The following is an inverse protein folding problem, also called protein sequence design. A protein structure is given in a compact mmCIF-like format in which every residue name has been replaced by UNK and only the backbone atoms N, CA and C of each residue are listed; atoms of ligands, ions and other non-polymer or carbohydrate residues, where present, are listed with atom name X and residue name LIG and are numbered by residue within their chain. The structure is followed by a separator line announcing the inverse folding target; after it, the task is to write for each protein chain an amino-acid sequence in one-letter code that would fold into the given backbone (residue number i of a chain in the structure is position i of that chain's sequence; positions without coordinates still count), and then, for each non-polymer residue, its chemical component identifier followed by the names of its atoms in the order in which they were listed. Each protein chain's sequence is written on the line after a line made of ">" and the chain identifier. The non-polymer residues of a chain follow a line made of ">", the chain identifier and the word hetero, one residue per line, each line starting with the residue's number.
data_IF_492680984764
#
_entry.id   IF_492680984764
#
_cell.length_a   1.000
_cell.length_b   1.000
_cell.length_c   1.000
_cell.angle_alpha   90.00
_cell.angle_beta   90.00
_cell.angle_gamma   90.00
#
_symmetry.space_group_name_H-M   'P 1'
#
loop_
_entity.id
_entity.type
_entity.pdbx_description
1 polymer ?
#
# COMPACT_ATOMS: atom_id res chain seq x y z
N UNK A 1 -30.00 -6.44 16.06
CA UNK A 1 -29.41 -5.72 16.96
C UNK A 1 -28.45 -4.96 16.20
N UNK A 2 -28.03 -3.76 16.07
CA UNK A 2 -26.55 -2.84 15.68
C UNK A 2 -25.57 -3.29 16.97
N UNK A 3 -24.36 -4.38 16.79
CA UNK A 3 -23.41 -4.52 17.37
C UNK A 3 -22.93 -2.80 17.38
N UNK A 4 -22.94 -2.58 18.63
CA UNK A 4 -22.01 -1.06 19.29
C UNK A 4 -20.90 -1.24 19.52
N UNK A 5 -20.66 -0.96 17.77
CA UNK A 5 -18.88 -0.70 17.51
C UNK A 5 -18.05 0.45 17.48
N UNK A 6 -16.54 0.67 17.82
CA UNK A 6 -15.96 1.64 17.68
C UNK A 6 -14.90 0.95 16.69
N UNK A 7 -14.97 1.61 15.92
CA UNK A 7 -14.05 1.64 14.63
C UNK A 7 -12.81 2.21 14.47
N UNK A 8 -11.61 1.91 15.06
CA UNK A 8 -10.31 3.02 14.56
C UNK A 8 -9.40 2.76 13.56
N UNK A 9 -8.90 3.57 12.95
CA UNK A 9 -7.97 3.58 12.28
C UNK A 9 -6.24 4.39 12.76
N UNK A 10 -5.81 4.15 13.19
CA UNK A 10 -4.19 4.72 13.60
C UNK A 10 -4.09 4.78 12.49
N UNK A 11 -3.83 5.87 11.51
CA UNK A 11 -2.95 6.43 10.44
C UNK A 11 -1.87 7.13 10.81
N UNK A 12 -0.80 7.28 9.59
CA UNK A 12 0.54 8.20 10.21
C UNK A 12 0.39 9.56 10.62
N UNK A 13 -0.88 10.16 10.00
CA UNK A 13 -0.81 11.84 10.06
C UNK A 13 -2.09 11.86 11.12
N UNK A 14 -3.36 11.12 11.23
CA UNK A 14 -4.29 10.92 11.86
C UNK A 14 -4.92 9.77 12.64
N UNK A 15 -5.63 9.91 13.85
CA UNK A 15 -6.54 9.17 14.45
C UNK A 15 -8.01 9.33 14.28
N UNK A 16 -8.70 8.14 13.38
CA UNK A 16 -10.10 8.27 12.95
C UNK A 16 -10.76 7.25 13.43
N UNK A 17 -11.58 7.69 13.85
CA UNK A 17 -13.01 6.89 15.09
C UNK A 17 -13.69 6.89 13.94
N UNK A 18 -14.61 5.18 14.15
CA UNK A 18 -16.10 5.58 13.60
C UNK A 18 -16.68 4.99 14.61
N UNK A 19 -17.92 5.58 15.21
CA UNK A 19 -18.89 5.07 16.03
C UNK A 19 -20.62 5.49 15.75
N UNK A 20 -20.99 4.94 15.47
CA UNK A 20 -22.77 4.92 14.99
C UNK A 20 -22.36 5.24 13.64
N UNK A 21 -21.69 5.14 12.73
CA UNK A 21 -21.93 5.84 11.56
C UNK A 21 -21.06 7.48 11.06
N UNK A 22 -20.66 8.02 12.62
CA UNK A 22 -20.20 9.25 12.27
C UNK A 22 -18.51 9.11 12.55
N UNK A 23 -17.94 9.79 11.49
CA UNK A 23 -16.58 9.74 11.32
C UNK A 23 -16.00 10.51 12.27
N UNK A 24 -15.15 10.81 13.33
CA UNK A 24 -14.36 11.74 13.65
C UNK A 24 -12.64 11.41 13.52
N UNK A 25 -11.89 12.52 13.76
CA UNK A 25 -10.90 12.72 12.83
C UNK A 25 -9.67 13.63 13.68
N UNK A 26 -8.54 13.07 14.11
CA UNK A 26 -7.95 14.00 15.08
C UNK A 26 -6.54 13.98 14.57
N UNK A 27 -5.80 15.00 14.70
CA UNK A 27 -4.68 15.37 13.98
C UNK A 27 -3.66 14.70 15.07
N UNK A 28 -2.57 14.00 14.53
CA UNK A 28 -1.42 13.30 15.63
C UNK A 28 -0.48 14.36 15.83
N UNK A 29 -0.25 14.31 17.33
CA UNK A 29 1.28 15.21 17.86
C UNK A 29 2.70 13.90 17.57
N UNK A 30 3.16 14.25 16.79
CA UNK A 30 4.32 13.71 16.77
C UNK A 30 5.43 13.32 17.69
N UNK A 31 5.43 14.32 18.52
CA UNK A 31 6.14 14.84 20.03
C UNK A 31 5.60 13.40 21.20
N UNK A 32 4.43 13.03 21.36
CA UNK A 32 3.79 11.98 21.74
C UNK A 32 3.92 10.16 21.32
N UNK A 33 4.01 9.81 22.23
CA UNK A 33 3.69 8.02 22.02
C UNK A 33 2.25 8.20 20.98
N UNK A 34 2.17 6.82 20.42
CA UNK A 34 0.96 6.81 19.57
C UNK A 34 0.07 6.28 20.68
N UNK A 35 0.20 5.57 21.09
CA UNK A 35 -0.97 5.55 22.45
C UNK A 35 -1.29 6.30 23.68
N UNK A 36 -0.34 7.40 23.86
CA UNK A 36 -0.77 8.04 24.58
C UNK A 36 -1.73 9.79 24.20
N UNK A 37 -1.15 10.15 23.13
CA UNK A 37 -2.03 10.87 22.05
C UNK A 37 -3.01 10.39 21.22
N UNK A 38 -3.27 8.90 21.38
CA UNK A 38 -4.76 8.35 21.01
C UNK A 38 -5.75 8.42 22.24
N UNK A 39 -5.57 8.22 23.51
CA UNK A 39 -5.62 8.06 24.39
C UNK A 39 -6.03 9.64 25.25
N UNK A 40 -5.40 10.11 24.83
CA UNK A 40 -5.46 11.92 25.19
C UNK A 40 -6.63 12.57 24.50
N UNK A 41 -6.88 12.00 23.37
CA UNK A 41 -7.38 12.67 22.15
C UNK A 41 -8.78 12.25 21.95
N UNK A 42 -8.93 10.98 22.32
CA UNK A 42 -10.32 9.89 22.20
C UNK A 42 -10.66 8.90 23.50
N UNK A 43 -10.19 9.02 24.46
CA UNK A 43 -10.11 8.28 25.56
C UNK A 43 -11.39 8.22 26.15
N UNK A 44 -12.45 9.07 26.08
CA UNK A 44 -13.93 9.35 26.49
C UNK A 44 -14.40 8.58 25.80
N UNK A 45 -14.28 8.78 24.23
CA UNK A 45 -15.02 8.45 23.30
C UNK A 45 -14.53 6.60 23.43
N UNK A 46 -13.89 5.69 23.44
CA UNK A 46 -12.72 4.65 23.42
C UNK A 46 -13.36 4.15 24.68
N UNK A 47 -13.26 4.89 26.08
CA UNK A 47 -14.19 4.48 27.41
C UNK A 47 -15.56 3.65 27.47
N UNK A 48 -16.36 4.17 26.52
CA UNK A 48 -17.98 4.16 25.99
C UNK A 48 -17.51 2.33 25.96
N UNK A 49 -16.58 1.86 25.05
CA UNK A 49 -17.27 0.36 24.43
C UNK A 49 -16.28 -0.20 25.55
N UNK A 50 -16.70 -1.66 25.18
CA UNK A 50 -15.87 -2.70 25.54
C UNK A 50 -14.29 -3.06 24.82
N UNK A 51 -13.72 -3.97 25.22
CA UNK A 51 -12.11 -3.96 24.10
C UNK A 51 -12.59 -5.50 23.28
N UNK A 52 -14.01 -6.05 23.56
CA UNK A 52 -14.55 -6.43 22.03
C UNK A 52 -15.14 -6.06 21.28
N UNK A 53 -15.68 -4.61 21.60
CA UNK A 53 -16.37 -4.02 20.63
C UNK A 53 -15.55 -3.08 19.73
N UNK A 54 -13.89 -3.10 20.29
CA UNK A 54 -13.52 -1.94 19.73
C UNK A 54 -12.36 -3.00 18.48
N UNK A 55 -12.72 -2.32 17.73
CA UNK A 55 -11.95 -2.94 16.27
C UNK A 55 -11.05 -1.88 15.52
N UNK A 56 -9.43 -2.19 15.60
CA UNK A 56 -8.31 -1.53 15.24
C UNK A 56 -7.56 -1.72 14.02
N UNK A 57 -7.13 -0.93 12.82
CA UNK A 57 -6.06 -0.90 12.01
C UNK A 57 -4.89 -0.25 11.75
N UNK A 58 -3.97 0.30 11.49
CA UNK A 58 -3.38 0.84 11.66
C UNK A 58 -2.31 0.41 10.53
N UNK A 59 -1.81 1.59 10.35
CA UNK A 59 -0.76 2.44 9.04
C UNK A 59 0.14 3.34 9.86
N UNK A 60 0.35 3.39 10.80
CA UNK A 60 1.10 4.49 12.00
C UNK A 60 2.70 3.38 12.15
N UNK A 61 2.85 2.02 12.28
CA UNK A 61 3.85 1.34 12.35
C UNK A 61 4.77 1.00 11.66
N UNK A 62 4.50 1.48 10.11
CA UNK A 62 5.68 1.82 8.96
C UNK A 62 5.86 0.67 8.55
N UNK A 63 5.01 -0.83 8.71
CA UNK A 63 5.59 -2.03 8.31
C UNK A 63 6.39 -2.69 8.55
N UNK A 64 7.03 -3.88 8.09
CA UNK A 64 7.66 -4.66 8.46
C UNK A 64 8.70 -4.17 7.25
N UNK A 65 9.98 -3.20 7.33
CA UNK A 65 10.90 -3.26 6.72
C UNK A 65 11.56 -4.89 5.63
N UNK A 66 11.43 -4.84 4.28
CA UNK A 66 11.42 -5.47 4.00
C UNK A 66 12.68 -5.59 2.21
N UNK A 67 13.65 -6.46 2.23
CA UNK A 67 14.35 -7.06 0.86
C UNK A 67 13.59 -8.28 0.46
N UNK A 68 13.21 -7.81 -1.01
CA UNK A 68 12.63 -9.36 -1.93
C UNK A 68 14.27 -9.26 -3.16
N UNK A 69 14.03 -10.45 -2.82
CA UNK A 69 15.44 -10.93 -3.88
C UNK A 69 14.81 -12.00 -4.85
N UNK A 70 14.76 -11.73 -6.12
CA UNK A 70 13.98 -12.64 -7.23
C UNK A 70 14.65 -12.83 -8.51
N UNK A 71 14.50 -13.34 -9.35
CA UNK A 71 15.20 -14.18 -10.24
C UNK A 71 14.73 -13.47 -11.65
N UNK A 72 13.52 -12.63 -11.41
CA UNK A 72 13.05 -12.00 -12.75
C UNK A 72 12.10 -10.73 -11.89
N UNK A 73 12.20 -9.53 -13.29
CA UNK A 73 11.61 -7.88 -12.73
C UNK A 73 9.93 -8.32 -12.75
N UNK A 74 9.77 -8.60 -14.04
CA UNK A 74 8.45 -8.99 -14.46
C UNK A 74 7.51 -10.23 -13.93
N UNK A 75 8.25 -11.01 -13.45
CA UNK A 75 7.29 -12.37 -12.63
C UNK A 75 7.68 -12.27 -11.14
N UNK A 76 8.64 -13.04 -10.52
CA UNK A 76 8.98 -13.16 -9.36
C UNK A 76 9.14 -11.80 -8.38
N UNK A 77 9.83 -10.36 -8.43
CA UNK A 77 9.67 -9.67 -8.09
C UNK A 77 8.23 -8.78 -8.04
N UNK A 78 8.10 -8.48 -9.35
CA UNK A 78 6.64 -8.08 -9.43
C UNK A 78 5.53 -8.31 -8.42
N UNK A 79 5.30 -10.22 -8.66
CA UNK A 79 4.58 -10.98 -7.72
C UNK A 79 4.66 -10.86 -6.09
N UNK A 80 6.00 -10.86 -5.95
CA UNK A 80 6.13 -11.11 -4.56
C UNK A 80 5.98 -9.53 -3.47
N UNK A 81 6.34 -8.87 -4.54
CA UNK A 81 6.05 -7.36 -4.30
C UNK A 81 4.98 -6.82 -4.40
N UNK A 82 3.89 -7.38 -4.65
CA UNK A 82 2.33 -7.25 -4.71
C UNK A 82 1.68 -7.26 -3.84
N UNK A 83 2.01 -8.91 -3.72
CA UNK A 83 1.95 -9.58 -2.20
C UNK A 83 2.11 -8.70 -1.37
N UNK A 84 3.58 -8.63 -0.96
CA UNK A 84 4.15 -8.13 0.25
C UNK A 84 3.49 -6.71 0.44
N UNK A 85 2.96 -5.83 -0.32
CA UNK A 85 2.17 -4.86 -0.46
C UNK A 85 0.54 -5.10 0.36
N UNK A 86 0.04 -6.18 -0.19
CA UNK A 86 -1.37 -6.20 0.22
C UNK A 86 -1.21 -6.64 1.56
N UNK A 87 0.07 -7.43 2.30
CA UNK A 87 0.14 -7.83 3.66
C UNK A 87 0.77 -6.40 4.53
N UNK A 88 0.82 -5.44 3.80
CA UNK A 88 1.03 -3.84 5.02
C UNK A 88 2.59 -4.26 5.09
N UNK A 89 3.39 -4.69 4.08
CA UNK A 89 5.16 -4.50 4.45
C UNK A 89 5.54 -3.09 3.82
N UNK A 90 6.31 -3.06 4.28
CA UNK A 90 7.37 -1.89 3.59
C UNK A 90 8.54 -2.06 3.08
N UNK A 91 8.38 -2.77 1.76
CA UNK A 91 9.55 -2.53 0.96
C UNK A 91 10.89 -1.88 0.77
N UNK A 92 11.79 -1.88 1.21
CA UNK A 92 13.21 -1.04 1.08
C UNK A 92 13.48 -1.33 -0.21
N UNK A 93 13.51 -2.75 -0.56
CA UNK A 93 14.49 -2.90 -1.68
C UNK A 93 13.82 -3.90 -2.20
N UNK A 94 14.38 -4.06 -3.82
CA UNK A 94 14.06 -5.43 -4.57
C UNK A 94 15.47 -5.53 -5.27
N UNK A 95 15.91 -6.45 -5.24
CA UNK A 95 17.33 -7.28 -6.07
C UNK A 95 17.20 -8.42 -6.66
N UNK A 96 17.40 -7.74 -8.00
CA UNK A 96 17.42 -9.04 -9.39
C UNK A 96 18.45 -9.67 -9.16
N UNK A 97 18.21 -10.92 -9.07
CA UNK A 97 19.33 -12.09 -8.33
C UNK A 97 20.35 -12.04 -9.42
N UNK A 98 20.58 -11.78 -10.57
CA UNK A 98 21.64 -11.63 -11.52
C UNK A 98 22.88 -10.45 -11.44
N UNK A 99 21.91 -9.34 -10.69
CA UNK A 99 22.40 -8.00 -10.09
C UNK A 99 23.11 -8.29 -8.79
N UNK A 100 22.74 -9.23 -7.79
CA UNK A 100 23.15 -8.99 -6.54
C UNK A 100 24.61 -8.97 -6.23
N UNK A 101 25.31 -9.12 -6.90
CA UNK A 101 26.93 -9.11 -6.75
C UNK A 101 27.53 -7.42 -6.72
N UNK A 102 26.45 -6.42 -7.21
CA UNK A 102 26.50 -5.26 -7.90
C UNK A 102 25.71 -4.18 -6.97
N UNK A 103 24.22 -4.96 -6.23
CA UNK A 103 24.48 -4.49 -5.39
C UNK A 103 24.24 -4.09 -4.18
N UNK A 104 24.11 -2.63 -3.48
CA UNK A 104 24.54 -2.29 -2.21
C UNK A 104 23.73 -3.27 -1.32
N UNK A 105 24.47 -3.31 -0.19
CA UNK A 105 23.81 -3.84 0.85
C UNK A 105 23.38 -2.69 1.50
N UNK A 106 22.13 -3.03 2.09
CA UNK A 106 21.31 -1.99 3.79
C UNK A 106 21.90 -2.14 4.58
N UNK A 107 22.63 -0.70 5.38
CA UNK A 107 22.88 -0.57 6.53
C UNK A 107 22.13 -0.76 7.79
N UNK A 108 21.02 -0.67 7.34
CA UNK A 108 19.76 -0.62 8.31
C UNK A 108 19.51 -2.39 8.65
N UNK A 109 18.60 -3.07 9.66
CA UNK A 109 18.53 -4.17 10.22
C UNK A 109 17.15 -4.12 9.51
N UNK A 110 16.98 -5.38 8.86
CA UNK A 110 15.66 -5.76 7.87
C UNK A 110 14.93 -6.69 8.54
N UNK A 111 13.34 -6.64 8.82
CA UNK A 111 12.46 -7.60 9.14
C UNK A 111 12.48 -8.52 8.56
N UNK A 112 12.35 -8.17 7.49
CA UNK A 112 12.18 -9.88 6.34
C UNK A 112 13.00 -9.51 5.29
N UNK A 113 13.18 -10.60 4.94
CA UNK A 113 13.93 -11.09 3.55
C UNK A 113 13.15 -12.21 2.94
N UNK A 114 12.79 -11.70 1.50
CA UNK A 114 12.02 -12.60 0.92
C UNK A 114 12.74 -13.09 -0.54
N UNK A 115 12.71 -14.26 -0.27
CA UNK A 115 13.50 -15.03 -1.89
C UNK A 115 12.46 -15.66 -2.76
N UNK A 116 12.38 -15.34 -3.89
CA UNK A 116 11.60 -15.78 -4.64
C UNK A 116 12.07 -16.02 -6.28
N UNK A 117 11.25 -16.99 -6.88
CA UNK A 117 11.88 -17.41 -8.34
C UNK A 117 12.07 -18.96 -8.00
N UNK A 118 11.86 -18.87 -9.75
CA UNK A 118 11.92 -20.68 -10.33
C UNK A 118 10.59 -20.69 -10.22
N UNK A 119 9.60 -22.17 -11.65
CA UNK A 119 8.61 -22.51 -11.52
C UNK A 119 8.80 -23.63 -10.77
N UNK A 120 8.53 -24.71 -9.98
CA UNK A 120 8.72 -26.16 -9.22
C UNK A 120 9.21 -27.28 -10.27
N UNK A 121 9.36 -27.01 -11.92
CA UNK A 121 10.26 -27.83 -12.80
C UNK A 121 11.37 -27.09 -13.75
N UNK A 122 11.87 -26.09 -13.05
CA UNK A 122 13.00 -25.50 -13.18
C UNK A 122 14.01 -25.89 -11.85
N UNK A 123 15.12 -26.62 -12.52
CA UNK A 123 16.42 -26.79 -11.65
C UNK A 123 17.13 -25.50 -11.12
N UNK A 124 18.05 -25.68 -9.77
CA UNK A 124 18.20 -24.77 -9.32
C UNK A 124 18.70 -22.99 -9.75
N UNK A 125 18.15 -22.45 -9.26
CA UNK A 125 17.83 -20.77 -9.71
C UNK A 125 18.83 -20.03 -8.77
N UNK A 126 19.35 -20.25 -7.34
CA UNK A 126 20.20 -20.44 -6.26
C UNK A 126 21.55 -20.50 -6.06
N UNK A 127 22.52 -20.01 -6.09
CA UNK A 127 23.78 -20.36 -5.95
C UNK A 127 24.74 -19.26 -4.90
N UNK A 128 26.04 -19.97 -4.43
CA UNK A 128 26.76 -19.27 -3.58
C UNK A 128 26.60 -17.92 -3.45
N UNK A 129 26.56 -17.36 -4.48
CA UNK A 129 26.67 -16.15 -4.57
C UNK A 129 25.65 -15.41 -3.70
N UNK A 130 24.46 -16.02 -3.38
CA UNK A 130 22.99 -15.27 -2.53
C UNK A 130 23.68 -15.53 -1.10
N UNK A 131 24.78 -17.08 -0.93
CA UNK A 131 24.91 -16.74 0.80
C UNK A 131 26.33 -15.77 1.19
N UNK A 132 27.07 -15.59 -0.30
CA UNK A 132 27.95 -14.60 0.20
C UNK A 132 27.06 -12.62 0.49
N UNK A 133 26.19 -12.60 -0.77
CA UNK A 133 25.27 -11.52 0.00
C UNK A 133 24.58 -11.49 1.47
N UNK A 134 23.85 -12.09 1.77
CA UNK A 134 23.46 -12.62 2.80
C UNK A 134 24.06 -12.34 3.77
N UNK A 135 25.33 -13.26 4.14
CA UNK A 135 26.31 -12.97 4.86
C UNK A 135 26.68 -11.42 5.62
N UNK A 136 26.35 -10.75 4.48
CA UNK A 136 26.55 -8.96 4.77
C UNK A 136 25.95 -8.27 5.35
N UNK A 137 24.17 -9.02 5.36
CA UNK A 137 23.19 -8.14 5.49
C UNK A 137 22.66 -8.51 7.10
N UNK A 138 21.65 -7.53 7.77
CA UNK A 138 21.19 -7.49 9.20
C UNK A 138 20.25 -7.89 8.80
N UNK A 139 19.57 -8.85 9.26
CA UNK A 139 17.87 -9.40 9.09
C UNK A 139 17.33 -10.17 9.73
N UNK A 140 16.12 -9.89 10.33
CA UNK A 140 15.59 -10.64 11.56
C UNK A 140 14.85 -12.52 10.90
N UNK A 141 14.27 -12.04 9.61
CA UNK A 141 13.35 -13.33 9.26
C UNK A 141 14.24 -13.40 7.90
N UNK A 142 14.05 -14.46 7.32
CA UNK A 142 14.04 -15.08 5.94
C UNK A 142 13.18 -15.82 5.02
N UNK A 143 12.17 -16.00 4.10
CA UNK A 143 11.31 -16.83 3.55
C UNK A 143 11.36 -16.98 2.52
N UNK A 144 11.64 -18.20 2.25
CA UNK A 144 11.84 -18.93 0.47
C UNK A 144 10.05 -19.01 0.21
N UNK A 145 10.02 -18.44 -1.01
CA UNK A 145 8.66 -18.71 -1.63
C UNK A 145 8.97 -19.18 -2.81
N UNK A 146 9.57 -20.15 -3.20
CA UNK A 146 10.15 -20.29 -5.35
C UNK A 146 10.02 -21.52 -5.45
N UNK A 147 10.98 -22.07 -6.39
CA UNK A 147 10.84 -23.23 -6.72
C UNK A 147 10.96 -24.45 -5.56
N UNK A 148 10.88 -25.52 -5.88
CA UNK A 148 11.11 -26.93 -4.91
C UNK A 148 12.24 -27.47 -4.81
N UNK A 149 13.05 -27.48 -6.07
CA UNK A 149 13.82 -27.56 -6.26
C UNK A 149 15.19 -27.42 -5.38
N UNK A 150 15.01 -25.65 -5.07
CA UNK A 150 16.16 -25.35 -4.46
C UNK A 150 15.88 -25.10 -2.86
N UNK A 151 14.84 -26.14 -2.04
CA UNK A 151 14.47 -25.47 -0.89
C UNK A 151 15.75 -26.66 -0.35
N UNK A 152 16.07 -27.93 -0.15
CA UNK A 152 16.74 -29.11 0.33
C UNK A 152 18.30 -27.83 0.44
N UNK A 153 18.62 -27.54 -1.03
CA UNK A 153 20.26 -26.56 -0.98
C UNK A 153 20.33 -25.42 -0.34
N UNK A 154 18.82 -24.30 -0.38
CA UNK A 154 18.65 -23.33 0.91
C UNK A 154 18.31 -23.89 1.90
N UNK A 155 17.91 -24.83 2.68
CA UNK A 155 17.96 -24.96 3.84
C UNK A 155 19.16 -25.69 4.55
N UNK A 156 20.07 -26.09 3.78
CA UNK A 156 21.06 -26.18 4.26
C UNK A 156 22.41 -25.47 4.26
N UNK A 157 22.18 -24.29 3.53
CA UNK A 157 22.73 -23.14 3.79
C UNK A 157 22.20 -21.93 4.62
N UNK A 158 20.88 -21.79 4.54
CA UNK A 158 20.64 -20.49 5.49
C UNK A 158 19.79 -21.24 6.63
N UNK A 159 20.35 -20.59 7.79
CA UNK A 159 19.71 -20.66 9.02
C UNK A 159 18.66 -20.01 9.25
N UNK A 160 17.47 -20.52 9.92
CA UNK A 160 16.08 -20.27 10.08
C UNK A 160 15.44 -19.63 9.22
N UNK A 161 16.03 -20.42 7.69
CA UNK A 161 14.80 -20.32 6.71
C UNK A 161 13.41 -21.07 6.81
N UNK A 162 12.49 -19.78 6.54
CA UNK A 162 11.48 -20.37 6.27
C UNK A 162 10.96 -20.79 5.28
N UNK A 163 10.79 -22.27 4.78
CA UNK A 163 10.11 -22.28 3.30
C UNK A 163 8.37 -22.37 3.39
N UNK A 164 7.48 -21.72 2.02
CA UNK A 164 6.74 -21.94 2.09
C UNK A 164 6.10 -22.19 0.30
N UNK A 165 5.18 -22.15 0.16
CA UNK A 165 4.39 -22.73 -1.11
C UNK A 165 5.39 -21.62 -2.26
N UNK A 166 5.57 -21.90 -3.59
CA UNK A 166 6.05 -21.17 -4.40
C UNK A 166 5.09 -20.25 -4.79
N UNK A 167 5.23 -19.08 -5.03
CA UNK A 167 3.94 -17.81 -5.42
C UNK A 167 4.11 -18.09 -6.90
N UNK A 168 4.48 -18.57 -7.48
CA UNK A 168 4.18 -19.13 -8.90
C UNK A 168 4.60 -20.57 -9.03
N UNK A 169 2.79 -21.20 -9.53
CA UNK A 169 3.06 -22.94 -9.84
C UNK A 169 3.53 -23.18 -11.35
N UNK A 170 3.88 -24.39 -11.50
CA UNK A 170 3.92 -24.72 -13.41
C UNK A 170 3.11 -24.65 -14.19
N UNK A 171 1.79 -23.95 -13.83
CA UNK A 171 0.92 -23.61 -15.07
C UNK A 171 0.94 -21.68 -14.91
N UNK A 172 2.26 -21.22 -14.46
CA UNK A 172 2.65 -20.08 -14.30
C UNK A 172 1.25 -19.09 -13.32
N UNK A 173 -0.12 -19.85 -12.56
CA UNK A 173 -0.60 -19.05 -11.47
C UNK A 173 0.05 -18.40 -10.50
N UNK A 174 -0.64 -17.65 -10.07
CA UNK A 174 0.22 -17.24 -8.97
C UNK A 174 -0.55 -17.26 -7.66
N UNK A 175 0.25 -17.81 -6.53
CA UNK A 175 -0.31 -18.73 -5.57
C UNK A 175 0.28 -17.47 -4.40
N UNK A 176 -1.03 -16.87 -4.03
CA UNK A 176 -0.73 -15.56 -2.99
C UNK A 176 -0.55 -16.04 -1.56
N UNK A 177 -1.65 -16.67 -0.89
CA UNK A 177 -2.05 -17.11 0.65
C UNK A 177 -1.00 -17.56 0.99
N UNK A 178 -0.42 -18.12 0.70
CA UNK A 178 0.59 -18.98 1.98
C UNK A 178 1.89 -17.54 1.88
N UNK A 179 2.03 -16.98 1.24
CA UNK A 179 3.43 -15.37 1.29
C UNK A 179 2.02 -14.74 2.17
N UNK A 180 1.55 -14.16 1.96
CA UNK A 180 0.00 -13.54 2.46
C UNK A 180 0.15 -13.18 3.82
N UNK A 181 -0.16 -14.98 4.10
CA UNK A 181 -0.70 -15.22 5.67
C UNK A 181 0.75 -15.46 6.47
N UNK A 182 1.86 -16.05 5.63
CA UNK A 182 2.85 -15.56 6.29
C UNK A 182 3.42 -14.39 6.88
N UNK A 183 3.03 -13.20 5.92
CA UNK A 183 3.38 -11.76 6.20
C UNK A 183 2.97 -11.09 7.23
N UNK A 184 1.48 -11.80 6.78
CA UNK A 184 0.60 -10.84 7.90
C UNK A 184 0.74 -11.74 9.57
N UNK A 185 1.27 -12.85 9.62
CA UNK A 185 1.84 -13.36 11.14
C UNK A 185 2.53 -12.76 11.37
N UNK A 186 3.88 -12.25 10.87
CA UNK A 186 4.85 -11.39 10.71
C UNK A 186 4.51 -10.08 11.35
N UNK A 187 3.72 -9.37 10.55
CA UNK A 187 2.75 -7.93 11.10
C UNK A 187 2.60 -7.91 12.57
N UNK A 188 1.84 -9.11 12.55
CA UNK A 188 0.87 -9.23 14.00
C UNK A 188 1.74 -9.20 15.23
N UNK A 189 2.96 -9.93 14.95
CA UNK A 189 4.02 -10.27 15.74
C UNK A 189 4.99 -9.00 16.16
N UNK A 190 5.27 -8.37 15.11
CA UNK A 190 5.58 -6.66 14.99
C UNK A 190 5.14 -5.95 15.32
N UNK A 191 4.04 -5.73 15.30
CA UNK A 191 2.66 -5.06 16.28
C UNK A 191 2.73 -4.93 17.76
N UNK A 192 2.81 -6.39 18.22
CA UNK A 192 3.00 -7.03 20.03
C UNK A 192 4.23 -6.78 20.47
N UNK A 193 5.29 -6.53 19.54
CA UNK A 193 6.75 -6.17 19.67
C UNK A 193 6.92 -4.92 20.32
N UNK A 194 6.25 -4.09 19.11
CA UNK A 194 6.96 -2.65 19.50
C UNK A 194 5.99 -1.19 20.31
N UNK A 195 6.99 -0.87 21.20
CA UNK A 195 6.36 -0.61 22.99
C UNK A 195 5.58 0.62 22.13
N UNK A 196 5.54 1.13 21.07
CA UNK A 196 4.63 2.35 20.78
C UNK A 196 3.09 2.26 20.27
N UNK A 197 3.04 0.87 19.83
CA UNK A 197 1.48 0.66 19.50
C UNK A 197 1.05 -0.63 20.45
N UNK A 198 2.26 -1.82 21.00
CA UNK A 198 1.16 -2.95 22.37
C UNK A 198 0.31 -2.23 23.04
N UNK A 199 0.55 -1.23 23.36
CA UNK A 199 -0.22 -0.62 24.10
C UNK A 199 -1.83 -0.63 23.67
N UNK A 200 -1.77 -0.24 22.48
CA UNK A 200 -3.14 -0.41 21.38
C UNK A 200 -4.07 -1.88 21.75
N UNK A 201 -3.40 -3.18 22.06
CA UNK A 201 -4.27 -4.11 23.23
C UNK A 201 -4.95 -4.20 24.46
N UNK A 202 -4.22 -2.92 25.04
CA UNK A 202 -5.16 -2.60 26.38
C UNK A 202 -6.37 -2.10 26.30
N UNK A 203 -6.63 -1.55 24.59
CA UNK A 203 -8.07 -0.90 23.81
C UNK A 203 -8.75 -2.04 23.40
N UNK A 204 -8.09 -3.32 22.81
CA UNK A 204 -8.95 -4.62 22.14
C UNK A 204 -8.74 -5.47 22.46
N UNK A 205 -9.23 -6.48 22.66
CA UNK A 205 -8.94 -7.71 22.26
C UNK A 205 -9.03 -8.31 20.90
N UNK A 206 -9.66 -7.16 19.85
CA UNK A 206 -9.59 -8.45 18.55
C UNK A 206 -8.08 -7.98 17.67
N UNK A 207 -7.80 -8.39 16.64
CA UNK A 207 -6.82 -8.76 15.96
C UNK A 207 -6.25 -7.33 15.45
N UNK A 208 -5.36 -6.60 15.48
CA UNK A 208 -4.89 -5.75 14.99
C UNK A 208 -4.72 -5.72 13.19
N UNK A 209 -5.17 -5.21 12.30
CA UNK A 209 -4.60 -5.42 10.85
C UNK A 209 -3.93 -4.01 10.57
N UNK A 210 -3.47 -3.96 9.28
CA UNK A 210 -2.99 -2.80 8.72
C UNK A 210 -4.05 -2.21 7.82
N UNK A 211 -4.26 -0.73 8.03
CA UNK A 211 -5.21 -0.28 7.47
C UNK A 211 -5.17 -0.82 5.69
N UNK A 212 -4.15 -0.69 4.80
CA UNK A 212 -4.11 -1.23 3.75
C UNK A 212 -4.73 -2.42 3.49
N UNK A 213 -4.68 -3.69 4.35
CA UNK A 213 -5.27 -4.65 4.57
C UNK A 213 -7.01 -4.35 4.20
N UNK A 214 -7.11 -3.90 5.28
CA UNK A 214 -8.67 -3.71 5.72
C UNK A 214 -9.30 -2.53 4.27
N UNK A 215 -8.05 -1.53 3.84
CA UNK A 215 -8.78 -1.16 2.85
C UNK A 215 -9.12 -2.26 1.47
N UNK A 216 -8.16 -2.69 1.36
CA UNK A 216 -8.07 -4.05 0.81
C UNK A 216 -9.28 -5.25 0.79
N UNK A 217 -9.97 -5.42 2.04
CA UNK A 217 -10.46 -6.05 2.43
C UNK A 217 -11.92 -4.97 1.91
N UNK A 218 -12.28 -4.03 1.88
CA UNK A 218 -13.63 -2.84 1.36
C UNK A 218 -13.67 -3.19 0.19
N UNK A 219 -13.35 -3.16 -0.55
CA UNK A 219 -13.34 -3.30 -2.53
C UNK A 219 -14.58 -4.25 -3.09
N UNK A 220 -14.42 -5.66 -2.13
CA UNK A 220 -15.88 -6.29 -2.68
C UNK A 220 -16.83 -5.70 -2.54
N UNK A 221 -17.61 -5.11 -1.23
CA UNK A 221 -17.82 -4.38 -0.94
C UNK A 221 -18.51 -2.51 -1.01
N UNK A 222 -18.06 -2.52 -1.92
CA UNK A 222 -18.05 -0.93 -1.78
C UNK A 222 -19.14 0.12 -3.03
N UNK A 223 -19.40 -1.07 -3.46
CA UNK A 223 -20.89 -0.63 -4.47
C UNK A 223 -21.92 -0.66 -2.98
N UNK A 224 -22.18 -1.07 -2.05
CA UNK A 224 -23.19 -1.46 -1.15
C UNK A 224 -23.08 0.19 -0.59
N UNK A 225 -21.69 0.67 -0.76
CA UNK A 225 -22.03 2.13 -0.22
C UNK A 225 -22.65 3.58 -1.30
N UNK A 226 -21.74 3.58 -1.81
CA UNK A 226 -21.25 4.15 -2.84
C UNK A 226 -21.37 3.87 -4.29
N UNK A 227 -21.92 4.84 -5.40
CA UNK A 227 -22.12 4.18 -6.67
C UNK A 227 -21.18 4.13 -7.76
N UNK A 228 -20.17 2.92 -7.30
CA UNK A 228 -19.10 2.53 -7.81
C UNK A 228 -19.79 1.74 -8.88
N UNK A 229 -19.13 1.40 -10.26
CA UNK A 229 -19.13 0.72 -11.41
C UNK A 229 -17.77 -0.45 -11.54
N UNK A 230 -17.80 -1.31 -11.62
CA UNK A 230 -16.58 -2.34 -12.38
C UNK A 230 -16.33 -2.14 -13.83
N UNK A 231 -14.69 -2.12 -14.32
CA UNK A 231 -13.90 -1.99 -13.51
C UNK A 231 -13.35 -0.86 -12.67
N UNK A 232 -12.88 -0.63 -11.85
CA UNK A 232 -13.08 0.45 -10.88
C UNK A 232 -11.15 0.64 -10.32
N UNK A 233 -10.87 1.93 -9.87
CA UNK A 233 -9.60 2.09 -9.44
C UNK A 233 -9.90 2.58 -7.70
N UNK A 234 -9.14 2.81 -6.63
CA UNK A 234 -9.68 3.19 -5.46
C UNK A 234 -8.27 3.84 -5.14
N UNK A 235 -8.05 5.44 -5.34
CA UNK A 235 -6.68 6.17 -4.80
C UNK A 235 -7.14 6.61 -3.61
N UNK A 236 -5.77 6.09 -2.65
CA UNK A 236 -5.93 6.74 -1.41
C UNK A 236 -5.07 7.28 -1.32
N UNK A 237 -4.85 8.76 -1.20
CA UNK A 237 -3.87 9.48 -1.01
C UNK A 237 -3.68 10.09 1.12
N UNK A 238 -2.32 9.47 1.23
CA UNK A 238 -1.64 9.90 2.31
C UNK A 238 -0.66 10.54 2.70
N UNK A 239 -0.32 11.01 4.13
CA UNK A 239 0.71 11.86 4.45
C UNK A 239 2.17 11.34 4.00
N UNK A 240 1.88 10.19 4.05
CA UNK A 240 3.50 9.46 3.75
C UNK A 240 3.51 8.87 2.16
N UNK A 241 2.44 7.95 1.65
CA UNK A 241 2.43 7.26 0.50
C UNK A 241 0.84 7.81 0.03
N UNK A 242 0.90 7.39 -1.66
CA UNK A 242 -0.11 6.95 -2.18
C UNK A 242 -0.49 5.75 -2.81
N UNK A 243 -1.65 4.95 -2.42
CA UNK A 243 -2.27 3.56 -2.86
C UNK A 243 -3.32 3.63 -4.08
N UNK A 244 -2.94 2.98 -4.83
CA UNK A 244 -3.62 1.98 -5.98
C UNK A 244 -4.50 1.05 -5.98
N UNK A 245 -5.52 0.55 -4.92
CA UNK A 245 -6.51 -0.25 -5.29
C UNK A 245 -7.40 -0.26 -6.56
N UNK A 246 -6.81 -1.93 -7.24
CA UNK A 246 -7.77 -1.99 -8.80
C UNK A 246 -7.90 -3.11 -8.62
N UNK A 247 -9.57 -3.37 -9.37
CA UNK A 247 -10.41 -4.32 -10.23
C UNK A 247 -8.82 -5.39 -11.30
N UNK A 248 -8.72 -6.47 -10.86
CA UNK A 248 -7.27 -7.23 -11.37
C UNK A 248 -8.08 -7.06 -13.16
N UNK A 249 -9.01 -6.88 -13.31
CA UNK A 249 -9.64 -6.75 -15.11
C UNK A 249 -8.54 -5.93 -15.55
N UNK A 250 -8.76 -4.53 -14.59
CA UNK A 250 -7.61 -3.85 -15.22
C UNK A 250 -6.32 -4.00 -15.84
N UNK A 251 -5.47 -5.08 -14.96
CA UNK A 251 -4.27 -5.00 -15.44
C UNK A 251 -4.12 -6.20 -16.89
N UNK A 252 -2.73 -5.16 -17.63
CA UNK A 252 -1.93 -5.47 -18.50
C UNK A 252 -1.63 -6.69 -18.42
N UNK A 253 -1.04 -7.86 -17.09
CA UNK A 253 -0.98 -8.82 -16.74
C UNK A 253 -1.46 -10.00 -17.08
N UNK A 254 -1.58 -11.17 -17.49
CA UNK A 254 -2.39 -12.34 -18.36
C UNK A 254 -1.96 -13.32 -17.56
N UNK A 255 -1.92 -13.00 -16.14
CA UNK A 255 -1.82 -14.03 -14.92
C UNK A 255 -3.36 -14.53 -14.00
N UNK A 256 -3.25 -15.62 -14.06
CA UNK A 256 -4.61 -15.76 -13.20
C UNK A 256 -4.24 -15.87 -11.73
N UNK A 257 -4.86 -14.85 -10.78
CA UNK A 257 -4.52 -14.72 -9.84
C UNK A 257 -6.07 -15.05 -9.35
N UNK A 258 -6.33 -15.21 -7.91
CA UNK A 258 -7.40 -16.03 -7.33
C UNK A 258 -7.87 -14.65 -6.58
N UNK A 259 -7.43 -13.48 -6.16
CA UNK A 259 -8.16 -11.96 -5.77
C UNK A 259 -8.78 -11.37 -6.78
N UNK A 260 -10.09 -10.94 -6.87
CA UNK A 260 -10.68 -9.89 -7.62
C UNK A 260 -10.18 -8.29 -7.76
N UNK A 261 -9.39 -8.07 -6.39
CA UNK A 261 -8.42 -7.05 -6.61
C UNK A 261 -7.39 -7.01 -5.72
N UNK A 262 -6.59 -5.81 -6.14
CA UNK A 262 -4.96 -5.50 -6.11
C UNK A 262 -4.64 -3.87 -5.81
N UNK A 263 -3.37 -4.17 -5.31
CA UNK A 263 -2.81 -3.37 -4.44
C UNK A 263 -1.49 -2.50 -5.15
N UNK A 264 -1.09 -1.17 -5.77
CA UNK A 264 0.12 -1.05 -5.63
C UNK A 264 0.19 0.70 -4.71
N UNK A 265 1.49 0.38 -4.39
CA UNK A 265 1.57 1.47 -3.42
C UNK A 265 2.65 2.45 -3.95
N UNK A 266 2.87 4.03 -4.01
CA UNK A 266 3.79 4.87 -4.25
C UNK A 266 3.79 5.21 -3.06
N UNK A 267 5.36 5.24 -2.16
CA UNK A 267 6.25 5.43 -1.17
C UNK A 267 6.01 6.89 -1.17
N UNK A 268 6.75 7.50 -2.37
CA UNK A 268 7.31 8.66 -2.39
C UNK A 268 5.91 9.87 -3.08
N UNK A 269 4.65 9.13 -2.76
CA UNK A 269 3.92 10.09 -3.79
C UNK A 269 2.92 10.41 -2.65
N UNK A 270 3.15 10.87 -1.31
CA UNK A 270 2.84 11.46 -0.36
C UNK A 270 2.65 13.01 0.18
N UNK A 271 1.18 13.48 0.15
CA UNK A 271 1.61 15.08 0.60
C UNK A 271 1.87 15.31 1.59
N UNK A 272 2.55 15.09 2.81
CA UNK A 272 2.92 15.39 4.01
C UNK A 272 4.19 14.79 4.06
N UNK A 273 4.94 13.63 4.91
CA UNK A 273 6.02 13.33 5.18
C UNK A 273 6.59 13.14 3.71
N UNK A 274 6.47 12.77 2.79
CA UNK A 274 7.05 12.63 1.47
C UNK A 274 6.75 13.87 0.63
N UNK A 275 5.86 14.90 0.53
CA UNK A 275 6.25 16.06 0.14
C UNK A 275 7.07 16.29 -0.76
N UNK A 276 8.08 16.27 -0.35
CA UNK A 276 9.76 16.63 -1.36
C UNK A 276 9.67 15.84 -2.15
N UNK A 277 9.56 14.63 -2.39
CA UNK A 277 9.81 13.47 -2.86
C UNK A 277 8.62 13.86 -4.26
N UNK A 278 7.89 14.02 -3.51
CA UNK A 278 6.23 14.17 -4.55
C UNK A 278 6.48 15.02 -5.61
N UNK A 279 7.50 16.16 -5.06
CA UNK A 279 7.82 17.58 -5.61
C UNK A 279 8.65 17.37 -6.70
N UNK A 280 9.93 16.40 -6.25
CA UNK A 280 10.84 15.81 -7.64
C UNK A 280 10.43 15.35 -8.58
N UNK A 281 9.57 13.83 -8.29
CA UNK A 281 8.59 13.43 -9.02
C UNK A 281 7.86 14.14 -10.18
N UNK A 282 7.15 15.30 -9.68
CA UNK A 282 6.74 16.51 -10.03
C UNK A 282 7.55 17.15 -11.31
N UNK A 283 8.64 17.83 -10.91
CA UNK A 283 9.57 18.03 -11.52
C UNK A 283 10.23 17.72 -12.65
N UNK A 284 10.29 15.77 -12.41
CA UNK A 284 10.93 15.31 -13.29
C UNK A 284 9.78 14.54 -14.64
N UNK A 285 8.63 14.83 -14.34
CA UNK A 285 7.31 14.71 -15.17
C UNK A 285 7.46 15.77 -16.43
N UNK A 286 7.44 15.64 -17.86
CA UNK A 286 7.40 16.06 -18.64
C UNK A 286 5.94 17.03 -19.01
N UNK A 287 4.73 16.64 -18.34
CA UNK A 287 3.32 17.20 -18.62
C UNK A 287 3.04 17.82 -17.33
N UNK A 288 3.93 17.61 -16.43
CA UNK A 288 3.14 18.18 -14.97
C UNK A 288 3.45 20.06 -15.16
N UNK A 289 4.55 20.48 -16.14
CA UNK A 289 4.53 22.11 -16.40
C UNK A 289 3.62 22.37 -17.06
N UNK A 290 2.38 21.61 -18.52
CA UNK A 290 1.60 21.79 -18.94
C UNK A 290 0.59 21.47 -17.93
N UNK A 291 0.23 20.81 -17.15
CA UNK A 291 -1.08 20.99 -15.61
C UNK A 291 -0.76 21.84 -14.58
N UNK A 292 0.30 22.60 -14.49
CA UNK A 292 0.56 23.91 -13.41
C UNK A 292 -0.14 24.59 -14.32
N UNK A 293 0.19 25.09 -15.82
CA UNK A 293 -0.22 25.92 -16.59
C UNK A 293 -2.18 26.06 -17.04
N UNK A 294 -2.09 24.77 -16.46
CA UNK A 294 -3.96 24.42 -16.98
C UNK A 294 -4.07 24.92 -15.60
N UNK A 295 -3.63 24.60 -14.56
CA UNK A 295 -4.44 25.18 -12.74
C UNK A 295 -3.90 26.20 -12.43
N UNK A 296 -3.17 27.34 -13.66
CA UNK A 296 -2.99 28.89 -13.35
C UNK A 296 -2.49 28.95 -13.16
N UNK A 297 -1.08 28.07 -12.17
CA UNK A 297 0.13 28.39 -10.65
C UNK A 297 1.41 27.87 -11.63
N UNK A 298 2.43 28.55 -10.79
CA UNK A 298 3.91 28.08 -11.57
C UNK A 298 4.51 27.77 -10.69
N UNK A 299 5.84 26.90 -10.64
CA UNK A 299 6.60 26.36 -9.80
C UNK A 299 6.62 26.90 -8.04
N UNK A 300 6.13 28.40 -8.31
CA UNK A 300 6.93 28.92 -7.06
C UNK A 300 5.75 28.46 -5.72
N UNK A 301 5.30 27.61 -6.22
CA UNK A 301 3.54 26.87 -4.87
C UNK A 301 4.24 26.17 -4.80
N UNK A 302 5.37 24.66 -4.75
CA UNK A 302 5.78 24.07 -4.12
C UNK A 302 6.55 24.66 -2.90
N UNK A 303 7.19 25.87 -2.86
CA UNK A 303 7.66 26.51 -1.80
C UNK A 303 6.85 26.97 -0.75
N UNK A 304 5.50 27.28 -0.72
CA UNK A 304 4.41 27.59 -0.39
C UNK A 304 4.15 26.82 1.08
N UNK A 305 3.77 27.20 2.12
CA UNK A 305 2.82 26.30 3.05
C UNK A 305 1.56 26.62 3.49
N UNK A 306 0.90 26.75 2.33
CA UNK A 306 -0.48 27.18 2.17
C UNK A 306 -1.50 26.26 1.59
N UNK A 307 -2.54 26.32 2.25
CA UNK A 307 -4.01 25.43 2.13
C UNK A 307 -3.71 25.09 0.13
N UNK A 308 -3.76 26.19 -0.80
CA UNK A 308 -3.44 26.08 -1.84
C UNK A 308 -2.48 25.66 -2.32
N UNK A 309 -1.36 25.36 -1.70
CA UNK A 309 -0.56 24.28 -2.33
C UNK A 309 -0.38 23.10 -1.83
N UNK A 310 -1.42 22.38 -0.74
CA UNK A 310 -1.60 21.37 -0.14
C UNK A 310 -2.62 20.89 -1.32
N UNK A 311 -3.43 21.58 -2.54
CA UNK A 311 -4.59 21.15 -2.89
C UNK A 311 -3.72 20.73 -4.35
N UNK A 312 -2.84 21.42 -4.76
CA UNK A 312 -1.98 21.22 -5.80
C UNK A 312 -0.92 20.23 -5.49
N UNK A 313 -0.57 20.15 -4.53
CA UNK A 313 0.09 18.61 -4.02
C UNK A 313 -0.76 17.49 -4.29
N UNK A 314 -2.01 17.59 -4.03
CA UNK A 314 -3.20 16.96 -3.98
C UNK A 314 -3.54 15.89 -5.44
N UNK A 315 -3.77 17.12 -6.37
CA UNK A 315 -4.07 17.01 -7.44
C UNK A 315 -2.78 16.49 -8.31
N UNK A 316 -1.25 16.62 -8.00
CA UNK A 316 -0.22 16.54 -8.59
C UNK A 316 -0.07 15.17 -8.59
N UNK A 317 -0.61 14.55 -7.13
CA UNK A 317 -0.45 12.83 -6.62
C UNK A 317 -1.34 12.04 -7.14
N UNK A 318 -2.56 12.88 -7.49
CA UNK A 318 -3.61 12.16 -8.59
C UNK A 318 -2.90 11.85 -10.01
N UNK A 319 -2.41 12.54 -10.11
CA UNK A 319 -1.87 12.79 -11.44
C UNK A 319 -0.58 11.78 -12.14
N UNK A 320 -0.04 11.79 -11.05
CA UNK A 320 1.50 11.28 -11.08
C UNK A 320 0.79 9.72 -10.82
N UNK A 321 0.39 9.41 -9.87
CA UNK A 321 -0.27 7.66 -9.91
C UNK A 321 -1.03 7.10 -11.28
N UNK A 322 -1.50 8.07 -11.88
CA UNK A 322 -2.41 7.61 -12.80
C UNK A 322 -1.32 8.15 -14.07
N UNK A 323 -0.75 8.46 -14.39
CA UNK A 323 0.47 8.58 -14.88
C UNK A 323 1.42 7.47 -14.54
N UNK A 324 1.89 6.86 -13.65
CA UNK A 324 2.50 5.69 -13.24
C UNK A 324 2.11 4.34 -13.68
N UNK A 325 0.92 4.42 -13.44
CA UNK A 325 0.25 3.04 -13.77
C UNK A 325 -0.27 3.09 -15.36
N UNK A 326 -0.37 4.35 -16.34
CA UNK A 326 -0.29 3.83 -17.57
C UNK A 326 0.91 3.77 -18.26
N UNK A 327 1.86 3.22 -17.62
CA UNK A 327 3.40 3.72 -18.45
C UNK A 327 3.82 1.97 -17.59
N UNK A 328 4.64 1.67 -19.21
CA UNK A 328 4.86 -0.02 -18.69
C UNK A 328 6.22 0.27 -17.68
N UNK A 329 6.07 -0.47 -16.60
CA UNK A 329 7.33 -0.36 -15.49
C UNK A 329 7.79 -1.76 -15.47
N UNK A 330 9.28 -1.81 -14.83
CA UNK A 330 9.52 -3.04 -14.72
C UNK A 330 8.75 -3.76 -13.39
N UNK A 331 8.85 -2.74 -12.32
CA UNK A 331 7.98 -3.19 -10.72
C UNK A 331 6.60 -2.76 -10.83
N UNK A 332 6.15 -2.12 -11.50
CA UNK A 332 4.22 -1.96 -11.65
C UNK A 332 3.91 -2.11 -12.29
N UNK A 333 3.01 -2.30 -12.10
CA UNK A 333 1.26 -3.02 -13.06
C UNK A 333 1.03 -2.12 -13.88
N UNK A 334 0.75 -2.27 -15.07
CA UNK A 334 0.44 -1.19 -16.34
C UNK A 334 -1.39 -1.67 -16.06
N UNK A 335 -1.68 -0.50 -15.65
CA UNK A 335 -3.44 -0.51 -16.02
C UNK A 335 -4.32 -0.30 -17.14
N UNK A 336 -5.16 -0.75 -17.60
CA UNK A 336 -5.57 -0.44 -18.60
C UNK A 336 -6.82 0.39 -18.21
N UNK A 337 -6.46 1.73 -18.14
CA UNK A 337 -7.00 3.11 -17.74
C UNK A 337 -8.06 3.67 -18.52
N UNK A 338 -8.23 2.85 -19.98
CA UNK A 338 -9.16 2.93 -20.98
C UNK A 338 -10.48 2.50 -21.01
N UNK A 339 -10.49 1.06 -19.86
CA UNK A 339 -11.39 0.04 -19.19
C UNK A 339 -12.55 0.58 -17.75
N UNK A 340 -11.50 1.64 -17.50
CA UNK A 340 -12.13 2.30 -16.23
C UNK A 340 -13.53 2.65 -16.07
N UNK A 341 -14.19 2.26 -15.45
CA UNK A 341 -15.81 2.49 -15.26
C UNK A 341 -16.12 3.78 -13.71
N UNK A 342 -14.90 3.91 -13.08
CA UNK A 342 -15.54 4.49 -12.00
C UNK A 342 -13.73 4.51 -11.15
N UNK A 343 -13.41 6.24 -10.93
CA UNK A 343 -12.12 6.28 -9.87
C UNK A 343 -12.91 6.92 -8.69
N UNK A 344 -12.76 5.67 -7.32
CA UNK A 344 -12.73 6.18 -5.92
C UNK A 344 -11.68 7.20 -5.56
N UNK A 345 -11.98 8.22 -4.46
CA UNK A 345 -10.99 8.85 -4.19
C UNK A 345 -11.18 8.98 -2.41
N UNK A 346 -10.15 8.42 -1.87
CA UNK A 346 -9.87 8.81 -0.49
C UNK A 346 -9.00 9.27 0.39
N UNK A 347 -9.09 9.04 1.12
CA UNK A 347 -7.57 9.73 2.34
C UNK A 347 -7.76 10.77 2.53
N UNK A 348 -7.13 11.78 2.40
CA UNK A 348 -6.90 13.07 3.31
C UNK A 348 -7.24 14.19 2.21
N UNK A 349 -7.33 13.49 0.60
CA UNK A 349 -7.35 14.25 -0.46
C UNK A 349 -9.33 14.89 -0.04
N UNK A 350 -9.87 14.10 -0.08
CA UNK A 350 -11.38 13.79 -0.04
C UNK A 350 -11.80 15.35 0.71
N UNK A 351 -11.16 15.89 1.94
CA UNK A 351 -11.38 17.16 2.94
C UNK A 351 -10.96 18.42 2.03
N UNK A 352 -9.55 18.43 1.08
CA UNK A 352 -8.75 19.63 0.64
C UNK A 352 -9.59 19.59 -0.29
N UNK A 353 -10.18 18.74 -1.09
CA UNK A 353 -9.89 18.86 -2.72
C UNK A 353 -11.28 18.76 -2.99
N UNK A 354 -11.99 19.90 -4.00
CA UNK A 354 -13.66 19.60 -3.92
C UNK A 354 -13.59 18.81 -5.46
N UNK A 355 -15.07 18.19 -5.33
CA UNK A 355 -15.38 17.41 -6.39
C UNK A 355 -14.78 17.66 -8.25
N UNK A 356 -14.88 19.09 -8.41
CA UNK A 356 -14.52 19.79 -8.95
C UNK A 356 -13.36 19.85 -9.62
N UNK A 357 -12.53 20.11 -8.67
CA UNK A 357 -11.08 19.94 -8.68
C UNK A 357 -10.49 18.55 -9.02
N UNK A 358 -10.74 17.55 -8.50
CA UNK A 358 -10.80 16.02 -8.78
C UNK A 358 -11.02 15.19 -10.59
N UNK A 359 -12.28 16.23 -10.48
CA UNK A 359 -12.75 16.29 -12.12
C UNK A 359 -11.83 16.77 -12.85
N UNK A 360 -11.46 18.18 -12.87
CA UNK A 360 -10.91 18.91 -13.69
C UNK A 360 -9.10 18.15 -13.70
N UNK A 361 -8.46 17.80 -12.75
CA UNK A 361 -7.38 16.94 -13.01
C UNK A 361 -7.33 15.46 -13.63
N UNK A 362 -8.50 15.02 -13.31
CA UNK A 362 -8.53 13.19 -14.08
C UNK A 362 -9.21 13.87 -15.64
N UNK A 363 -9.96 14.77 -16.16
CA UNK A 363 -10.25 14.76 -17.46
C UNK A 363 -9.09 15.42 -17.95
N UNK A 364 -7.89 16.34 -16.98
CA UNK A 364 -6.38 16.65 -18.13
C UNK A 364 -5.90 15.54 -18.13
N UNK A 365 -5.41 14.31 -17.50
CA UNK A 365 -5.13 13.17 -17.34
C UNK A 365 -5.80 12.66 -18.82
N UNK A 366 -6.99 12.15 -18.93
CA UNK A 366 -7.41 11.26 -20.00
C UNK A 366 -7.15 11.98 -21.06
N UNK A 367 -7.63 13.35 -21.26
CA UNK A 367 -7.49 14.12 -22.63
C UNK A 367 -5.95 13.98 -22.69
N UNK A 368 -4.73 14.45 -21.91
CA UNK A 368 -3.51 14.47 -22.00
C UNK A 368 -2.65 13.14 -22.56
N UNK A 369 -2.98 12.53 -21.73
CA UNK A 369 -1.96 11.30 -21.60
C UNK A 369 -2.77 10.12 -22.59
N UNK A 370 -4.13 10.11 -21.97
CA UNK A 370 -4.65 8.72 -23.49
C UNK A 370 -5.61 9.47 -24.22
N UNK A 371 -5.47 10.57 -24.71
CA UNK A 371 -6.44 11.24 -25.93
C UNK A 371 -7.57 11.11 -25.79
N UNK A 372 -8.60 10.96 -24.82
CA UNK A 372 -9.85 10.95 -24.65
C UNK A 372 -10.08 11.84 -24.32
N UNK A 373 -11.58 12.08 -24.53
CA UNK A 373 -12.54 13.19 -23.80
C UNK A 373 -13.28 12.74 -23.01
N UNK A 374 -13.37 11.56 -22.52
CA UNK A 374 -14.03 10.69 -21.67
C UNK A 374 -13.45 10.28 -21.02
N UNK A 375 -13.79 10.48 -19.43
CA UNK A 375 -13.11 9.83 -17.91
C UNK A 375 -14.59 8.42 -17.50
N UNK A 376 -13.78 8.12 -16.24
CA UNK A 376 -14.70 7.22 -15.71
C UNK A 376 -15.27 8.20 -14.88
N UNK A 377 -16.13 7.95 -14.15
CA UNK A 377 -17.09 8.49 -12.96
C UNK A 377 -16.27 8.46 -12.04
N UNK A 378 -16.35 9.55 -11.24
CA UNK A 378 -15.54 9.80 -9.88
C UNK A 378 -16.22 9.58 -8.84
N UNK A 379 -16.30 9.50 -7.64
CA UNK A 379 -16.83 9.16 -6.84
C UNK A 379 -15.61 9.63 -5.43
N UNK A 380 -15.80 10.33 -4.33
CA UNK A 380 -15.51 10.75 -3.20
C UNK A 380 -15.65 10.25 -2.00
N UNK A 381 -15.43 10.21 -1.47
CA UNK A 381 -15.44 9.35 0.06
C UNK A 381 -15.29 10.93 1.19
N UNK A 382 -16.13 11.50 1.11
CA UNK A 382 -16.13 12.73 2.10
C UNK A 382 -16.10 12.60 2.84
N UNK A 383 -16.33 11.33 4.06
CA UNK A 383 -16.62 11.24 5.23
C UNK A 383 -15.65 10.25 6.09
N UNK A 384 -14.15 9.54 4.75
CA UNK A 384 -13.57 8.39 5.22
C UNK A 384 -13.68 7.42 5.92
N UNK A 385 -14.92 6.93 4.73
CA UNK A 385 -15.33 5.89 5.97
C UNK A 385 -15.64 4.69 5.13
N UNK A 386 -14.62 4.76 3.74
CA UNK A 386 -14.56 3.35 2.69
C UNK A 386 -13.66 2.03 3.90
N UNK A 387 -12.43 2.62 4.59
CA UNK A 387 -12.33 1.88 5.63
C UNK A 387 -13.10 1.06 6.72
N UNK A 388 -14.02 1.64 7.01
CA UNK A 388 -14.84 0.76 8.11
C UNK A 388 -16.01 -0.25 7.42
N UNK A 389 -15.86 -0.13 6.33
CA UNK A 389 -16.60 -1.81 5.55
C UNK A 389 -16.17 -2.62 5.59
N UNK A 390 -14.53 -2.84 5.46
CA UNK A 390 -13.35 -4.38 5.55
C UNK A 390 -13.32 -4.51 6.83
N UNK A 391 -13.19 -3.55 8.01
CA UNK A 391 -12.76 -3.72 9.30
C UNK A 391 -14.14 -4.64 9.83
N UNK A 392 -15.15 -4.34 9.34
CA UNK A 392 -16.38 -4.89 10.13
C UNK A 392 -16.68 -6.42 9.55
N UNK A 393 -15.73 -6.44 8.33
CA UNK A 393 -16.27 -8.12 7.64
C UNK A 393 -15.07 -9.30 8.32
N UNK A 394 -14.00 -8.71 9.41
CA UNK A 394 -13.47 -9.76 10.71
C UNK A 394 -14.34 -10.67 11.09
#
# INVERSE_FOLDING_TARGET
>A
MSQNKLLIDVGSTYFKLCANNNVEQHFRDFNKDIFDDLTSKCGDTISKFKKDEVFICSSANGGLTTLIIGITNSFSLKFATNIAYNSGINIINTVLYQDIETTSIPSDLIDVVILVGGIDSVDNVFDEKLFGYLKNLRYSNIVFAGTVKDRDYLTSNIDNLVIIENIINNKLHVVEEPLKEYLTNLYQADIMGKEDIKHLYDITSNQIYSTPYIVNKTLPFIDSKFAVVNPFILIDIGGATTDIHYSKDLSMENMVTENEYDRLVFKKLGVYKSKESLIFAAKNNEFVYELLAHLKVTENIFNEDSPKSLRILMQLAIFLVLYKVSEAHPLYIKLKLNLLKSIVLTGGITKVLSFEEAVDIISFFYKKILNSDIHPSIVMDYNYDIWTLGITQQ
#
